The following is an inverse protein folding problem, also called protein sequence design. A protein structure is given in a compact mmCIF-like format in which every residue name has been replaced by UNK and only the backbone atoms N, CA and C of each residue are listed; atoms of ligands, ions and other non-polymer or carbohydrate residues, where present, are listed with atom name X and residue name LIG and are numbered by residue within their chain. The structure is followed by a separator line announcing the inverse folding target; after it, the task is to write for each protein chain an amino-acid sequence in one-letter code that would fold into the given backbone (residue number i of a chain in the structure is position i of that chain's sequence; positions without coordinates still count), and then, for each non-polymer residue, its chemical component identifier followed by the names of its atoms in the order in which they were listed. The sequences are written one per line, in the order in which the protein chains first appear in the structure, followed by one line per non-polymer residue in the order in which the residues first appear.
data_IF_529210074062
#
_entry.id   IF_529210074062
#
_cell.length_a   1.000
_cell.length_b   1.000
_cell.length_c   1.000
_cell.angle_alpha   90.00
_cell.angle_beta   90.00
_cell.angle_gamma   90.00
#
_symmetry.space_group_name_H-M   'P 1'
#
loop_
_entity.id
_entity.type
_entity.pdbx_description
1 polymer ?
#
# COMPACT_ATOMS: atom_id res chain seq x y z
N UNK A 1 -52.40 28.70 21.19
CA UNK A 1 -51.85 29.67 20.74
C UNK A 1 -51.13 28.53 19.87
N UNK A 2 -51.65 28.94 18.23
CA UNK A 2 -51.07 28.21 17.33
C UNK A 2 -49.39 28.65 17.04
N UNK A 3 -48.18 28.20 17.02
CA UNK A 3 -46.72 28.57 17.08
C UNK A 3 -46.42 29.06 15.61
N UNK A 4 -47.35 28.49 14.66
CA UNK A 4 -46.44 28.66 13.48
C UNK A 4 -47.15 29.40 12.93
N UNK A 5 -48.47 30.01 13.02
CA UNK A 5 -49.37 30.84 12.60
C UNK A 5 -49.09 32.25 13.25
N UNK A 6 -49.01 32.11 15.11
CA UNK A 6 -48.97 33.55 15.58
C UNK A 6 -48.21 34.24 16.04
N UNK A 7 -47.00 33.22 15.49
CA UNK A 7 -45.57 33.80 15.45
C UNK A 7 -44.99 33.83 14.18
N UNK A 8 -45.60 33.77 12.68
CA UNK A 8 -45.53 33.93 11.70
C UNK A 8 -43.82 32.96 11.11
N UNK A 9 -43.63 31.64 11.52
CA UNK A 9 -42.61 30.94 11.75
C UNK A 9 -43.00 30.32 10.17
N UNK A 10 -41.71 30.97 9.23
CA UNK A 10 -42.02 30.41 8.01
C UNK A 10 -40.74 29.49 7.21
N UNK A 11 -40.17 29.19 8.24
CA UNK A 11 -39.13 28.35 8.37
C UNK A 11 -39.34 26.91 8.14
N UNK A 12 -39.39 25.90 6.91
CA UNK A 12 -39.83 24.66 6.81
C UNK A 12 -39.38 24.03 7.83
N UNK A 13 -38.58 23.71 7.88
CA UNK A 13 -37.92 22.59 9.33
C UNK A 13 -38.42 22.97 10.38
N UNK A 14 -38.45 24.09 10.86
CA UNK A 14 -38.78 24.36 11.96
C UNK A 14 -40.77 24.16 12.48
N UNK A 15 -41.36 24.73 11.10
CA UNK A 15 -42.74 24.19 10.50
C UNK A 15 -42.79 22.79 11.13
N UNK A 16 -42.03 22.30 10.34
CA UNK A 16 -42.32 20.66 10.64
C UNK A 16 -41.77 19.71 11.94
N UNK A 17 -41.29 20.21 12.50
CA UNK A 17 -40.62 19.46 13.64
C UNK A 17 -41.62 20.33 14.79
N UNK A 18 -42.35 21.21 14.84
CA UNK A 18 -43.44 21.82 15.28
C UNK A 18 -44.68 21.03 15.26
N UNK A 19 -44.74 20.68 14.13
CA UNK A 19 -46.18 19.53 13.56
C UNK A 19 -45.75 17.92 13.94
N UNK A 20 -44.55 17.76 13.68
CA UNK A 20 -44.01 16.28 14.47
C UNK A 20 -44.51 16.52 16.22
N UNK A 21 -43.95 17.96 16.98
CA UNK A 21 -44.56 17.59 18.11
C UNK A 21 -45.68 17.55 18.53
N UNK A 22 -46.28 18.31 18.05
CA UNK A 22 -47.81 18.56 18.26
C UNK A 22 -48.69 17.04 17.92
N UNK A 23 -48.05 16.55 16.73
CA UNK A 23 -48.65 14.86 16.83
C UNK A 23 -47.96 13.88 17.59
N UNK A 24 -46.78 13.99 18.24
CA UNK A 24 -46.27 13.21 19.43
C UNK A 24 -47.40 13.29 20.81
N UNK A 25 -47.38 15.01 21.12
CA UNK A 25 -48.06 15.37 22.16
C UNK A 25 -49.64 14.96 21.90
N UNK A 26 -50.16 14.27 20.98
CA UNK A 26 -51.67 13.79 20.63
C UNK A 26 -51.71 12.62 20.95
N UNK A 27 -50.60 11.63 20.30
CA UNK A 27 -50.42 10.66 20.32
C UNK A 27 -50.07 9.59 22.44
N UNK A 28 -49.53 10.82 22.70
CA UNK A 28 -48.98 10.69 24.33
C UNK A 28 -50.29 10.49 25.35
N UNK A 29 -51.50 10.83 24.65
CA UNK A 29 -52.34 11.26 25.65
C UNK A 29 -53.11 10.04 25.59
N UNK A 30 -53.28 9.13 24.72
CA UNK A 30 -53.68 7.82 24.16
C UNK A 30 -53.07 6.53 25.12
N UNK A 31 -51.43 6.96 25.75
CA UNK A 31 -50.83 5.80 26.65
C UNK A 31 -51.51 5.71 27.82
N UNK A 32 -52.14 4.39 28.42
CA UNK A 32 -52.73 4.11 29.45
C UNK A 32 -51.19 3.80 30.59
N UNK A 33 -50.43 4.08 29.99
CA UNK A 33 -48.89 4.03 31.39
C UNK A 33 -49.18 5.60 31.93
N UNK A 34 -49.61 6.76 31.10
CA UNK A 34 -49.18 8.07 32.28
C UNK A 34 -50.81 7.94 33.39
N UNK A 35 -51.66 6.94 32.99
CA UNK A 35 -52.38 7.16 34.68
C UNK A 35 -51.87 5.92 35.56
N UNK A 36 -50.66 5.26 35.59
CA UNK A 36 -50.38 4.34 35.86
C UNK A 36 -49.48 4.99 37.80
N UNK A 37 -50.23 4.48 38.74
CA UNK A 37 -49.93 4.89 40.06
C UNK A 37 -47.92 5.05 40.21
N UNK A 38 -47.55 3.70 39.83
CA UNK A 38 -46.01 3.86 39.88
C UNK A 38 -45.21 4.16 38.64
N UNK A 39 -46.02 4.83 38.06
CA UNK A 39 -45.40 5.40 36.18
C UNK A 39 -43.59 5.70 36.62
N UNK A 40 -43.51 5.82 37.60
CA UNK A 40 -41.71 6.40 37.81
C UNK A 40 -40.85 5.25 38.09
N UNK A 41 -41.47 4.06 38.73
CA UNK A 41 -41.19 2.88 38.94
C UNK A 41 -41.19 1.84 37.70
N UNK A 42 -42.14 1.81 36.99
CA UNK A 42 -42.22 1.26 35.94
C UNK A 42 -40.91 1.89 34.50
N UNK A 43 -40.96 2.87 34.44
CA UNK A 43 -40.41 3.76 33.31
C UNK A 43 -39.02 3.53 33.48
N UNK A 44 -38.47 3.68 35.49
CA UNK A 44 -36.73 3.55 34.96
C UNK A 44 -36.46 2.37 34.85
N UNK A 45 -37.73 1.13 35.48
CA UNK A 45 -37.21 -0.24 34.71
C UNK A 45 -37.10 -0.64 33.44
N UNK A 46 -38.04 0.13 32.54
CA UNK A 46 -37.84 0.03 30.62
C UNK A 46 -36.68 0.96 30.33
N UNK A 47 -36.43 1.97 31.03
CA UNK A 47 -35.38 2.77 30.45
C UNK A 47 -34.56 2.30 31.27
N UNK A 48 -33.81 1.34 32.26
CA UNK A 48 -32.90 0.87 32.42
C UNK A 48 -32.74 -0.68 31.38
N UNK A 49 -33.90 -1.00 31.32
CA UNK A 49 -33.77 -2.08 30.59
C UNK A 49 -33.55 -1.73 28.56
N UNK A 50 -33.42 -0.62 28.34
CA UNK A 50 -33.52 0.04 26.85
C UNK A 50 -32.25 0.19 26.93
N UNK A 51 -31.28 0.92 28.09
CA UNK A 51 -30.10 1.17 28.41
C UNK A 51 -28.98 -0.02 28.24
N UNK A 52 -29.66 -1.26 29.11
CA UNK A 52 -28.97 -2.40 29.11
C UNK A 52 -28.67 -3.27 27.34
N UNK A 53 -30.48 -3.13 27.02
CA UNK A 53 -30.46 -3.82 25.35
C UNK A 53 -29.25 -2.62 24.33
N UNK A 54 -29.20 -1.89 24.60
CA UNK A 54 -28.33 -0.60 23.27
C UNK A 54 -26.75 -0.98 24.35
N UNK A 55 -26.64 -1.54 25.56
CA UNK A 55 -24.97 -1.82 25.81
C UNK A 55 -24.74 -3.47 25.15
N UNK A 56 -25.76 -4.34 25.38
CA UNK A 56 -25.82 -5.23 24.77
C UNK A 56 -25.44 -5.44 23.60
N UNK A 57 -26.19 -4.71 22.65
CA UNK A 57 -25.73 -4.87 21.63
C UNK A 57 -24.60 -3.67 20.88
N UNK A 58 -24.19 -2.98 21.53
CA UNK A 58 -22.94 -2.11 21.11
C UNK A 58 -22.10 -3.41 21.73
N UNK A 59 -21.86 -4.01 22.63
CA UNK A 59 -21.02 -4.90 23.00
C UNK A 59 -20.86 -6.37 22.10
N UNK A 60 -22.13 -6.47 21.15
CA UNK A 60 -22.67 -7.88 20.64
C UNK A 60 -21.46 -7.21 19.48
N UNK A 61 -21.75 -6.06 18.42
CA UNK A 61 -21.03 -5.58 17.72
C UNK A 61 -19.36 -5.60 17.40
N UNK A 62 -19.06 -4.72 19.24
CA UNK A 62 -17.73 -4.80 19.56
C UNK A 62 -16.79 -6.14 19.32
N UNK A 63 -18.07 -7.50 19.44
CA UNK A 63 -17.34 -8.55 19.70
C UNK A 63 -17.32 -9.24 18.34
N UNK A 64 -17.71 -8.72 16.89
CA UNK A 64 -18.02 -9.22 15.89
C UNK A 64 -16.56 -8.68 15.06
N UNK A 65 -16.57 -9.29 14.03
CA UNK A 65 -15.89 -9.44 12.90
C UNK A 65 -16.32 -8.65 12.13
N UNK A 66 -17.69 -7.60 12.24
CA UNK A 66 -17.61 -6.31 11.42
C UNK A 66 -17.51 -5.22 12.22
N UNK A 67 -16.95 -5.26 13.29
CA UNK A 67 -16.11 -3.90 13.81
C UNK A 67 -14.64 -3.84 13.49
N UNK A 68 -14.08 -4.86 12.72
CA UNK A 68 -12.83 -5.10 12.04
C UNK A 68 -12.55 -4.10 11.55
N UNK A 69 -11.82 -2.83 11.68
CA UNK A 69 -11.97 -1.77 10.57
C UNK A 69 -11.53 -2.13 8.97
N UNK A 70 -10.43 -3.13 9.09
CA UNK A 70 -9.30 -3.63 7.95
C UNK A 70 -10.02 -4.80 7.64
N UNK A 71 -11.08 -5.41 7.98
CA UNK A 71 -11.70 -6.68 6.98
C UNK A 71 -11.73 -6.81 5.51
N UNK A 72 -12.65 -5.53 5.52
CA UNK A 72 -12.57 -5.16 3.46
C UNK A 72 -11.77 -4.91 3.08
N UNK A 73 -10.25 -4.51 3.50
CA UNK A 73 -9.30 -4.50 2.93
C UNK A 73 -8.83 -5.25 3.28
N UNK A 74 -8.14 -6.43 3.83
CA UNK A 74 -7.73 -7.54 3.51
C UNK A 74 -8.56 -8.47 2.88
N UNK A 75 -9.74 -8.46 2.92
CA UNK A 75 -10.67 -9.25 1.66
C UNK A 75 -10.14 -8.85 0.44
N UNK A 76 -9.68 -7.82 -0.02
CA UNK A 76 -9.61 -6.85 -1.41
C UNK A 76 -8.60 -7.41 -1.60
N UNK A 77 -7.05 -7.42 -0.58
CA UNK A 77 -5.83 -7.42 -0.75
C UNK A 77 -6.23 -9.24 -1.02
N UNK A 78 -6.35 -9.95 -0.40
CA UNK A 78 -6.55 -11.44 -0.70
C UNK A 78 -7.15 -11.68 -1.86
N UNK A 79 -8.27 -10.87 -2.50
CA UNK A 79 -8.78 -11.13 -4.07
C UNK A 79 -7.53 -10.36 -4.94
N UNK A 80 -7.09 -9.90 -4.84
CA UNK A 80 -5.37 -9.09 -5.48
C UNK A 80 -4.62 -10.62 -5.28
N UNK A 81 -4.43 -11.39 -4.60
CA UNK A 81 -2.93 -12.26 -4.59
C UNK A 81 -4.04 -13.27 -4.93
N UNK A 82 -4.81 -13.85 -5.15
CA UNK A 82 -5.86 -14.95 -5.64
C UNK A 82 -5.51 -14.79 -7.71
N UNK A 83 -6.13 -13.29 -8.06
CA UNK A 83 -6.33 -12.66 -9.04
C UNK A 83 -4.48 -13.11 -9.89
N UNK A 84 -3.65 -12.50 -8.90
CA UNK A 84 -2.04 -12.37 -9.48
C UNK A 84 -1.59 -13.99 -9.64
N UNK A 85 -2.39 -15.02 -8.77
CA UNK A 85 -1.99 -16.36 -8.62
C UNK A 85 -1.03 -16.74 -7.77
N UNK A 86 -0.80 -15.63 -6.57
CA UNK A 86 0.18 -15.61 -5.16
C UNK A 86 -0.33 -16.91 -4.30
N UNK A 87 -1.75 -16.86 -4.40
CA UNK A 87 -2.74 -17.97 -3.61
C UNK A 87 -3.69 -18.72 -4.25
N UNK A 88 -4.04 -19.77 -3.89
CA UNK A 88 -4.98 -20.34 -4.67
C UNK A 88 -6.42 -20.20 -3.92
N UNK A 89 -7.90 -20.56 -4.36
CA UNK A 89 -8.91 -20.49 -4.10
C UNK A 89 -9.08 -20.63 -2.47
N UNK A 90 -8.50 -21.59 -1.93
CA UNK A 90 -8.43 -22.25 -0.58
C UNK A 90 -7.60 -21.35 0.09
N UNK A 91 -6.75 -19.93 0.06
CA UNK A 91 -5.32 -19.58 0.45
C UNK A 91 -4.64 -20.18 0.61
N UNK A 92 -3.90 -20.83 0.01
CA UNK A 92 -2.94 -21.80 0.12
C UNK A 92 -1.62 -21.31 -0.88
N UNK A 93 -0.25 -20.83 -0.57
CA UNK A 93 0.58 -20.17 -0.75
C UNK A 93 1.15 -20.90 -1.80
N UNK A 94 1.04 -20.10 -3.31
CA UNK A 94 1.62 -20.67 -4.72
C UNK A 94 2.83 -20.45 -4.54
N UNK A 95 3.66 -21.22 -5.93
CA UNK A 95 5.07 -20.48 -5.93
C UNK A 95 4.99 -19.03 -6.17
N UNK A 96 4.16 -18.64 -6.75
CA UNK A 96 4.76 -16.89 -6.44
C UNK A 96 4.63 -16.40 -5.33
N UNK A 97 3.67 -17.01 -4.52
CA UNK A 97 3.94 -16.53 -3.51
C UNK A 97 4.59 -16.62 -2.49
N UNK A 98 5.38 -17.78 -2.78
CA UNK A 98 6.88 -18.41 -1.99
C UNK A 98 7.81 -17.22 -2.58
N UNK A 99 7.98 -17.37 -4.11
CA UNK A 99 9.51 -16.00 -4.42
C UNK A 99 8.96 -14.87 -3.83
N UNK A 100 7.66 -14.25 -3.89
CA UNK A 100 7.75 -13.41 -3.23
C UNK A 100 8.16 -13.06 -1.48
N UNK A 101 7.57 -13.86 -0.83
CA UNK A 101 7.92 -14.04 0.44
C UNK A 101 9.82 -13.64 0.58
N UNK A 102 10.15 -14.25 -0.14
CA UNK A 102 11.81 -13.63 -0.37
C UNK A 102 12.57 -12.45 -0.47
N UNK A 103 11.62 -11.43 -1.04
CA UNK A 103 11.63 -10.21 -1.63
C UNK A 103 11.29 -9.14 -0.49
N UNK A 104 11.84 -8.25 0.13
CA UNK A 104 12.31 -7.36 1.43
C UNK A 104 11.36 -6.15 1.27
N UNK A 105 11.17 -6.09 0.12
CA UNK A 105 10.74 -4.53 -0.69
C UNK A 105 9.82 -4.58 -1.85
N UNK A 106 8.89 -3.94 -2.49
CA UNK A 106 8.05 -4.13 -3.59
C UNK A 106 8.18 -5.50 -4.07
N UNK A 107 8.03 -6.41 -3.20
CA UNK A 107 7.82 -7.66 -3.71
C UNK A 107 6.84 -8.31 -4.58
N UNK A 108 5.44 -7.33 -4.88
CA UNK A 108 4.74 -7.92 -6.10
C UNK A 108 5.69 -6.85 -7.28
N UNK A 109 5.70 -6.00 -7.18
CA UNK A 109 5.98 -5.76 -8.64
C UNK A 109 7.54 -6.68 -9.13
N UNK A 110 8.30 -6.61 -8.36
CA UNK A 110 9.55 -7.53 -8.71
C UNK A 110 9.59 -8.67 -8.90
N UNK A 111 8.74 -9.74 -8.06
CA UNK A 111 7.95 -11.03 -8.62
C UNK A 111 7.20 -10.44 -9.35
N UNK A 112 6.45 -10.38 -9.94
CA UNK A 112 5.75 -10.25 -11.16
C UNK A 112 7.06 -9.82 -12.37
N UNK A 113 7.91 -8.89 -12.19
CA UNK A 113 8.99 -8.78 -13.16
C UNK A 113 10.06 -9.71 -13.64
N UNK A 114 10.10 -11.01 -12.54
CA UNK A 114 10.96 -12.13 -12.50
C UNK A 114 9.91 -12.90 -13.63
N UNK A 115 8.83 -13.40 -13.56
CA UNK A 115 8.03 -14.60 -13.87
C UNK A 115 7.24 -13.46 -15.65
N UNK A 116 7.85 -12.71 -15.52
CA UNK A 116 7.32 -12.33 -17.06
C UNK A 116 8.92 -12.27 -17.82
N UNK A 117 10.08 -12.68 -17.27
CA UNK A 117 11.35 -12.87 -17.79
C UNK A 117 11.98 -11.66 -17.86
N UNK A 118 11.74 -10.16 -17.44
CA UNK A 118 11.92 -9.16 -17.57
C UNK A 118 13.34 -8.75 -17.52
N UNK A 119 14.60 -8.99 -16.88
CA UNK A 119 15.78 -9.41 -16.41
C UNK A 119 16.73 -10.64 -17.44
N UNK A 120 15.80 -11.02 -18.43
CA UNK A 120 16.42 -12.07 -19.05
C UNK A 120 17.61 -11.77 -19.89
N UNK A 121 17.27 -10.78 -21.13
CA UNK A 121 17.34 -9.77 -21.77
C UNK A 121 18.71 -8.93 -21.53
N UNK A 122 18.68 -8.62 -20.43
CA UNK A 122 19.47 -7.33 -19.78
C UNK A 122 20.79 -7.90 -19.20
N UNK A 123 22.06 -7.49 -19.56
CA UNK A 123 22.88 -6.96 -18.76
C UNK A 123 22.87 -6.89 -17.31
N UNK A 124 24.27 -7.44 -16.61
CA UNK A 124 23.79 -7.58 -15.29
C UNK A 124 23.98 -5.53 -14.54
N UNK A 125 24.78 -5.34 -15.60
CA UNK A 125 25.00 -3.16 -15.29
C UNK A 125 23.50 -2.89 -15.18
N UNK A 126 22.87 -3.43 -16.48
CA UNK A 126 20.97 -2.57 -17.09
C UNK A 126 20.28 -2.98 -15.64
N UNK A 127 20.49 -4.44 -15.39
CA UNK A 127 19.70 -4.78 -14.52
C UNK A 127 19.81 -4.78 -13.08
N UNK A 128 20.77 -3.71 -12.37
CA UNK A 128 21.19 -3.51 -11.31
C UNK A 128 20.83 -1.75 -11.37
N UNK A 129 21.16 -0.79 -12.26
CA UNK A 129 20.54 0.02 -12.62
C UNK A 129 18.91 0.55 -12.68
N UNK A 130 18.35 -0.83 -13.24
CA UNK A 130 17.06 -0.41 -13.13
C UNK A 130 16.44 -0.87 -11.73
N UNK A 131 16.88 -2.26 -10.98
CA UNK A 131 16.19 -2.22 -9.52
C UNK A 131 16.49 -0.86 -8.56
N UNK A 132 17.54 0.30 -8.79
CA UNK A 132 17.81 1.28 -7.90
C UNK A 132 16.25 2.02 -7.53
N UNK A 133 15.30 1.93 -8.64
CA UNK A 133 14.30 2.52 -8.34
C UNK A 133 12.87 1.90 -7.48
N UNK A 134 13.40 0.86 -7.38
CA UNK A 134 12.46 0.19 -5.99
C UNK A 134 13.40 0.76 -4.72
N UNK A 135 14.71 1.17 -4.44
CA UNK A 135 15.30 1.11 -3.16
C UNK A 135 15.50 2.85 -2.87
N UNK A 136 15.07 3.75 -4.24
CA UNK A 136 15.58 5.24 -4.13
C UNK A 136 14.48 5.82 -3.88
N UNK A 137 14.11 6.35 -3.13
CA UNK A 137 13.31 7.21 -1.79
C UNK A 137 12.90 8.34 -2.05
N UNK A 138 13.61 9.18 -2.92
CA UNK A 138 13.89 10.41 -3.23
C UNK A 138 12.88 11.04 -4.34
N UNK A 139 11.83 11.98 -4.32
CA UNK A 139 11.08 12.35 -5.21
C UNK A 139 11.42 13.16 -6.07
N UNK A 140 12.21 13.89 -5.96
CA UNK A 140 12.68 15.00 -6.60
C UNK A 140 14.46 15.32 -7.06
N UNK A 141 14.19 14.99 -7.96
CA UNK A 141 15.98 14.94 -8.33
C UNK A 141 16.53 15.30 -10.04
N UNK A 142 17.38 15.49 -10.29
CA UNK A 142 17.98 15.24 -11.69
C UNK A 142 17.24 14.15 -12.75
N UNK A 143 16.61 14.99 -13.76
CA UNK A 143 16.65 13.58 -14.87
C UNK A 143 17.56 12.82 -14.76
N UNK A 144 17.57 11.77 -15.12
CA UNK A 144 18.69 10.91 -15.56
C UNK A 144 18.89 10.63 -17.51
N UNK A 145 20.14 10.56 -17.76
CA UNK A 145 20.41 10.78 -19.14
C UNK A 145 20.39 8.74 -19.14
N UNK A 146 19.20 8.39 -20.03
CA UNK A 146 18.74 6.94 -20.12
C UNK A 146 19.38 6.59 -21.82
N UNK A 147 20.05 5.35 -21.20
CA UNK A 147 20.56 4.46 -22.54
C UNK A 147 19.09 3.78 -23.13
N UNK A 148 19.16 3.68 -24.39
CA UNK A 148 17.90 3.15 -25.24
C UNK A 148 17.56 1.63 -24.53
N UNK A 149 18.78 0.83 -24.14
CA UNK A 149 17.87 -0.34 -23.06
C UNK A 149 17.32 0.13 -21.64
N UNK A 150 17.59 0.83 -21.12
CA UNK A 150 17.57 1.59 -19.63
C UNK A 150 15.93 2.27 -19.63
N UNK A 151 15.96 3.08 -20.95
CA UNK A 151 14.49 3.26 -21.11
C UNK A 151 13.70 2.81 -21.44
N UNK A 152 14.19 1.36 -22.11
CA UNK A 152 12.80 0.40 -22.22
C UNK A 152 12.69 -0.26 -21.31
N UNK A 153 13.58 -0.47 -20.59
CA UNK A 153 13.20 -1.27 -19.28
C UNK A 153 12.52 -0.81 -18.21
N UNK A 154 13.04 0.80 -18.18
CA UNK A 154 12.03 2.01 -17.42
C UNK A 154 10.58 1.59 -17.89
N UNK A 155 10.26 1.74 -19.10
CA UNK A 155 8.91 1.31 -19.57
C UNK A 155 8.02 0.49 -18.87
N UNK A 156 8.79 -1.04 -19.60
CA UNK A 156 8.60 -2.01 -18.75
C UNK A 156 8.13 -2.40 -17.45
N UNK A 157 9.48 -1.33 -16.28
CA UNK A 157 8.27 -1.54 -14.97
C UNK A 157 7.05 -0.60 -15.02
N UNK A 158 7.41 0.15 -15.66
CA UNK A 158 5.96 1.74 -15.28
C UNK A 158 4.70 0.69 -15.91
N UNK A 159 4.60 -0.47 -16.65
CA UNK A 159 3.90 -0.80 -17.57
C UNK A 159 2.75 -1.84 -16.67
N UNK A 160 4.26 -2.46 -16.10
CA UNK A 160 3.86 -3.38 -15.13
C UNK A 160 3.17 -3.14 -13.81
N UNK A 161 4.07 -2.01 -13.41
CA UNK A 161 3.39 -1.20 -12.07
C UNK A 161 1.66 -0.77 -12.50
N UNK A 162 1.20 -0.01 -13.51
CA UNK A 162 0.22 -0.03 -14.24
C UNK A 162 -0.89 -1.07 -14.15
N UNK A 163 -0.24 -2.26 -14.62
CA UNK A 163 -0.74 -3.47 -14.72
C UNK A 163 -1.59 -3.80 -12.98
N UNK A 164 -0.50 -3.96 -12.56
CA UNK A 164 -0.94 -4.42 -10.69
C UNK A 164 -1.88 -3.16 -10.36
N UNK A 165 -1.58 -1.89 -10.32
CA UNK A 165 -2.76 -1.11 -9.81
C UNK A 165 -4.43 -1.04 -11.04
N UNK A 166 -4.47 -1.30 -11.93
CA UNK A 166 -5.78 -1.66 -12.76
C UNK A 166 -6.11 -2.24 -11.73
N UNK A 167 -5.28 -4.12 -11.43
CA UNK A 167 -5.93 -5.39 -10.70
C UNK A 167 -6.12 -4.68 -9.35
N UNK A 168 -5.44 -3.78 -8.62
CA UNK A 168 -6.02 -3.33 -7.66
C UNK A 168 -7.37 -2.99 -6.98
N UNK A 169 -7.13 -1.92 -8.45
CA UNK A 169 -8.03 -0.48 -8.43
C UNK A 169 -9.72 -1.58 -8.61
N UNK A 170 -9.42 -2.72 -9.47
CA UNK A 170 -10.98 -3.63 -9.96
C UNK A 170 -11.16 -4.48 -8.28
N UNK A 171 -10.14 -4.80 -7.73
CA UNK A 171 -10.37 -5.38 -6.63
C UNK A 171 -10.95 -4.15 -5.37
N UNK A 172 -10.80 -2.95 -5.48
CA UNK A 172 -11.53 -1.99 -4.49
C UNK A 172 -10.68 -1.44 -3.71
N UNK A 173 -9.47 -1.77 -3.91
CA UNK A 173 -8.45 -0.81 -2.83
C UNK A 173 -8.45 0.71 -3.65
N UNK A 174 -7.91 1.49 -2.66
CA UNK A 174 -8.46 2.81 -2.95
C UNK A 174 -7.07 3.93 -3.42
N UNK A 175 -5.85 3.05 -3.40
CA UNK A 175 -4.61 3.83 -4.66
C UNK A 175 -4.84 3.42 -5.80
N UNK A 176 -4.53 4.78 -6.65
CA UNK A 176 -4.57 5.43 -7.70
C UNK A 176 -3.43 4.95 -8.27
N UNK A 177 -3.64 4.46 -9.89
CA UNK A 177 -2.63 4.03 -10.90
C UNK A 177 -1.13 4.86 -10.85
N UNK A 178 -1.55 6.60 -10.32
CA UNK A 178 -0.61 7.07 -10.65
C UNK A 178 0.24 6.83 -9.59
N UNK A 179 -0.38 7.09 -8.26
CA UNK A 179 -0.15 7.10 -7.23
C UNK A 179 1.08 5.45 -6.63
N UNK A 180 0.21 4.64 -7.41
CA UNK A 180 1.24 3.30 -7.59
C UNK A 180 2.56 3.32 -8.16
N UNK A 181 2.64 4.39 -9.38
CA UNK A 181 3.81 4.27 -10.43
C UNK A 181 4.67 5.59 -9.54
N UNK A 182 4.22 6.11 -8.89
CA UNK A 182 4.83 7.25 -8.34
C UNK A 182 5.67 6.54 -6.98
N UNK A 183 5.71 5.47 -6.26
CA UNK A 183 6.43 4.24 -5.68
C UNK A 183 7.36 4.56 -6.29
N UNK A 184 7.88 4.61 -7.28
CA UNK A 184 9.16 3.83 -8.71
C UNK A 184 10.03 5.06 -8.51
N UNK A 185 11.48 5.45 -8.36
CA UNK A 185 12.10 6.60 -8.30
C UNK A 185 13.59 5.97 -9.09
N UNK A 186 13.24 7.10 -10.46
CA UNK A 186 14.22 6.16 -11.53
C UNK A 186 15.55 7.59 -11.33
N UNK A 187 15.63 8.44 -10.30
CA UNK A 187 16.73 9.51 -10.48
C UNK A 187 18.17 9.02 -10.59
N UNK A 188 18.25 8.05 -9.37
CA UNK A 188 19.74 7.44 -9.92
C UNK A 188 20.11 6.22 -10.86
N UNK A 189 18.97 6.02 -11.88
CA UNK A 189 19.34 4.80 -12.94
C UNK A 189 20.83 4.85 -13.68
N UNK A 190 20.38 6.33 -13.62
CA UNK A 190 22.28 6.80 -14.77
C UNK A 190 23.67 6.39 -13.97
N UNK A 191 23.60 6.58 -12.61
CA UNK A 191 24.76 7.35 -11.54
C UNK A 191 24.68 5.56 -11.42
N UNK A 192 23.82 4.76 -10.99
CA UNK A 192 23.70 3.23 -10.58
C UNK A 192 24.37 2.60 -11.88
N UNK A 193 24.25 2.40 -13.36
CA UNK A 193 25.14 2.50 -14.60
C UNK A 193 26.02 2.36 -14.65
N UNK A 194 26.61 3.80 -14.36
CA UNK A 194 27.44 3.91 -14.61
C UNK A 194 28.73 3.48 -13.42
N UNK A 195 28.37 3.49 -12.40
CA UNK A 195 28.70 2.95 -11.46
C UNK A 195 29.24 1.74 -11.29
N UNK A 196 28.12 0.61 -11.75
CA UNK A 196 28.52 -0.41 -11.99
C UNK A 196 29.60 -0.88 -13.05
N UNK A 197 29.68 0.26 -14.19
CA UNK A 197 30.59 0.31 -15.26
C UNK A 197 32.31 0.53 -14.90
N UNK A 198 32.30 0.82 -13.54
CA UNK A 198 33.47 1.27 -13.15
C UNK A 198 33.93 2.87 -13.27
N UNK A 199 32.92 3.70 -13.33
CA UNK A 199 33.33 5.01 -13.05
C UNK A 199 33.31 5.63 -11.63
N UNK A 200 34.74 6.50 -11.97
CA UNK A 200 34.62 6.63 -9.91
C UNK A 200 33.75 7.41 -9.58
N UNK A 201 33.61 7.40 -8.32
CA UNK A 201 32.51 7.91 -7.46
C UNK A 201 32.28 9.10 -7.37
N UNK A 202 33.59 9.72 -7.70
CA UNK A 202 33.62 11.54 -7.81
C UNK A 202 33.31 11.78 -9.05
N UNK A 203 33.00 11.21 -10.11
CA UNK A 203 32.41 11.41 -11.85
C UNK A 203 30.71 10.92 -11.42
N UNK A 204 30.32 9.77 -10.46
CA UNK A 204 29.10 9.74 -10.85
C UNK A 204 27.90 10.87 -9.85
N UNK A 205 28.80 11.24 -8.89
CA UNK A 205 28.58 12.67 -7.86
C UNK A 205 28.01 13.38 -9.07
N UNK A 206 28.66 14.07 -10.15
CA UNK A 206 28.50 14.86 -10.67
C UNK A 206 27.24 14.57 -12.01
N UNK A 207 27.00 13.58 -12.48
CA UNK A 207 25.36 12.91 -12.97
C UNK A 207 24.22 13.19 -12.35
N UNK A 208 23.87 13.51 -11.56
CA UNK A 208 22.74 13.90 -10.26
C UNK A 208 23.51 15.20 -9.12
N UNK A 209 21.82 15.54 -9.04
CA UNK A 209 21.91 16.60 -7.72
C UNK A 209 21.76 15.68 -6.39
N UNK A 210 21.58 14.68 -6.21
CA UNK A 210 21.98 13.62 -5.12
C UNK A 210 22.58 14.01 -4.48
N UNK A 211 22.51 13.89 -2.70
CA UNK A 211 23.77 14.25 -1.81
C UNK A 211 24.01 12.40 -1.85
N UNK A 212 25.67 12.74 -1.81
CA UNK A 212 26.35 11.90 -2.28
C UNK A 212 26.51 10.59 -1.06
N UNK A 213 26.30 10.79 0.41
CA UNK A 213 24.85 10.01 1.34
C UNK A 213 24.31 9.45 0.85
N UNK A 214 23.29 9.84 0.47
CA UNK A 214 21.51 9.05 -0.30
C UNK A 214 22.39 8.27 -1.60
N UNK A 215 22.98 8.48 -2.13
CA UNK A 215 24.00 7.20 -3.47
C UNK A 215 24.40 6.37 -2.76
N UNK A 216 25.54 6.49 -1.56
CA UNK A 216 25.89 5.50 -1.35
C UNK A 216 24.91 4.44 -0.07
N UNK A 217 24.24 4.73 0.13
CA UNK A 217 22.83 4.54 0.97
C UNK A 217 22.01 3.13 -0.06
N UNK A 218 21.81 3.87 -1.05
CA UNK A 218 20.78 3.23 -2.53
C UNK A 218 21.52 2.47 -2.98
N UNK A 219 22.92 2.35 -3.11
CA UNK A 219 24.13 1.27 -3.58
C UNK A 219 23.89 -0.11 -2.49
N UNK A 220 23.99 0.59 -1.83
CA UNK A 220 23.88 -0.81 -0.33
C UNK A 220 22.98 -1.33 -0.08
N UNK A 221 21.84 -0.50 -0.10
CA UNK A 221 20.62 -1.35 -0.12
C UNK A 221 20.38 -2.20 -1.41
N UNK A 222 20.79 -1.84 -2.67
CA UNK A 222 20.61 -2.49 -4.02
C UNK A 222 21.43 -3.83 -3.56
N UNK A 223 22.47 -4.07 -3.06
CA UNK A 223 23.32 -5.46 -2.76
C UNK A 223 21.74 -6.19 -2.22
N UNK A 224 21.17 -5.57 -1.09
CA UNK A 224 20.32 -6.80 -0.39
C UNK A 224 19.01 -6.57 -1.41
N UNK A 225 18.34 -5.74 -2.50
CA UNK A 225 17.54 -6.34 -3.68
C UNK A 225 18.28 -7.84 -4.24
N UNK A 226 19.15 -7.04 -4.87
CA UNK A 226 20.68 -8.27 -5.43
C UNK A 226 19.81 -9.83 -4.86
N UNK A 227 20.33 -9.93 -3.86
CA UNK A 227 20.17 -10.84 -2.98
C UNK A 227 19.11 -11.58 -3.29
N UNK A 228 17.60 -10.58 -2.44
CA UNK A 228 16.42 -11.36 -2.61
C UNK A 228 16.26 -11.46 -3.93
N UNK A 229 16.09 -11.15 -4.96
CA UNK A 229 16.01 -11.61 -6.57
C UNK A 229 16.86 -12.65 -7.10
N UNK A 230 17.55 -13.14 -6.30
CA UNK A 230 18.82 -14.32 -6.48
C UNK A 230 18.40 -15.55 -5.67
N UNK A 231 17.60 -14.59 -4.83
CA UNK A 231 16.93 -15.97 -3.95
C UNK A 231 15.66 -16.66 -4.28
N UNK A 232 14.89 -15.70 -4.71
CA UNK A 232 13.53 -15.84 -5.66
C UNK A 232 14.42 -16.98 -7.08
N UNK A 233 15.29 -16.68 -7.62
CA UNK A 233 15.54 -17.16 -8.30
C UNK A 233 15.96 -18.59 -8.40
N UNK A 234 16.67 -18.99 -7.14
CA UNK A 234 17.01 -20.18 -6.65
C UNK A 234 15.24 -20.90 -6.50
N UNK A 235 14.65 -20.60 -6.28
CA UNK A 235 12.94 -20.83 -6.02
C UNK A 235 12.17 -21.07 -6.87
N UNK A 236 12.49 -20.33 -8.12
CA UNK A 236 12.25 -20.76 -9.76
C UNK A 236 12.50 -21.45 -9.82
N UNK A 237 13.90 -22.09 -9.79
CA UNK A 237 14.94 -22.71 -11.09
C UNK A 237 15.78 -22.08 -11.72
N UNK A 238 15.33 -20.96 -11.96
CA UNK A 238 16.46 -20.00 -12.95
C UNK A 238 17.92 -19.65 -12.06
N UNK A 239 18.79 -20.55 -12.85
CA UNK A 239 20.16 -20.27 -12.06
C UNK A 239 21.18 -18.99 -13.02
N UNK A 240 19.86 -19.01 -14.33
CA UNK A 240 20.50 -17.30 -15.16
C UNK A 240 20.59 -16.36 -14.85
N UNK A 241 19.21 -16.41 -13.74
CA UNK A 241 18.81 -15.30 -13.07
C UNK A 241 19.98 -15.18 -12.10
N UNK A 242 20.17 -16.09 -11.13
CA UNK A 242 20.53 -16.26 -10.30
C UNK A 242 22.36 -15.37 -10.23
N UNK A 243 22.79 -16.51 -11.38
CA UNK A 243 24.08 -16.10 -11.65
C UNK A 243 24.11 -14.42 -12.10
N UNK A 244 23.87 -13.69 -13.25
CA UNK A 244 22.97 -12.50 -13.07
C UNK A 244 23.07 -11.82 -12.18
N UNK A 245 22.29 -11.77 -10.83
CA UNK A 245 22.25 -11.08 -9.58
C UNK A 245 23.29 -11.23 -8.69
N UNK A 246 24.37 -12.67 -8.88
CA UNK A 246 25.35 -12.22 -8.32
C UNK A 246 26.72 -11.25 -8.78
N UNK A 247 26.37 -11.53 -10.27
CA UNK A 247 27.69 -10.25 -10.98
C UNK A 247 27.15 -9.25 -10.92
N UNK A 248 25.84 -8.68 -10.71
CA UNK A 248 25.29 -7.33 -10.57
C UNK A 248 25.47 -7.32 -9.77
N UNK A 249 25.61 -7.66 -8.25
CA UNK A 249 25.90 -7.74 -6.96
C UNK A 249 27.99 -7.07 -7.05
N UNK A 250 28.51 -8.08 -7.46
CA UNK A 250 29.52 -7.82 -7.35
C UNK A 250 29.92 -6.67 -8.59
N UNK A 251 29.55 -6.12 -9.43
CA UNK A 251 30.08 -4.89 -10.05
C UNK A 251 29.56 -3.99 -9.02
N UNK A 252 28.90 -3.88 -8.49
CA UNK A 252 28.41 -2.54 -7.32
C UNK A 252 28.95 -2.45 -6.24
N UNK A 253 29.67 -3.79 -5.49
CA UNK A 253 30.72 -3.79 -4.51
C UNK A 253 32.16 -2.62 -4.94
N UNK A 254 32.35 -2.04 -4.22
CA UNK A 254 33.78 -1.18 -4.50
C UNK A 254 33.86 -0.21 -4.28
N UNK A 255 35.12 0.14 -4.16
CA UNK A 255 35.26 1.20 -2.83
C UNK A 255 34.69 1.72 -2.15
N UNK A 256 34.38 3.38 -1.76
CA UNK A 256 34.26 3.93 -0.60
C UNK A 256 32.30 3.17 -0.42
N UNK A 257 31.73 2.87 -1.26
CA UNK A 257 30.44 2.73 -0.96
C UNK A 257 30.42 1.20 0.03
N UNK A 258 31.63 0.59 0.24
CA UNK A 258 31.60 -0.61 0.90
C UNK A 258 33.09 -0.73 2.16
N UNK A 259 33.21 0.40 2.26
CA UNK A 259 34.08 0.89 3.31
C UNK A 259 33.49 0.40 4.71
N UNK A 260 34.32 -0.53 5.26
CA UNK A 260 33.88 -0.38 6.66
C UNK A 260 33.57 0.47 7.46
N UNK A 261 32.35 0.44 8.10
CA UNK A 261 32.20 1.14 9.24
C UNK A 261 33.24 1.65 10.51
N UNK A 262 33.70 2.80 10.80
CA UNK A 262 34.55 3.12 12.09
C UNK A 262 34.58 2.79 13.39
N UNK A 263 33.34 2.30 13.33
CA UNK A 263 32.59 1.70 14.86
C UNK A 263 32.55 0.01 15.01
N UNK A 264 32.90 -0.62 14.05
CA UNK A 264 33.18 -1.90 13.66
C UNK A 264 34.57 -2.19 13.65
N UNK A 265 35.40 -1.47 13.90
CA UNK A 265 36.68 -1.51 13.40
C UNK A 265 37.25 -2.23 14.92
#
# INVERSE_FOLDING_TARGET
MDPVKDFNIRDLDMATTIARKQSLEERMAYYACLNCPKFTEHFNSVANQMKLREHVTTLRFLLSDESLQHREELQQRIQVLQRLRYVDANNAVQLKGRVACEISSHEMIITELVFENAFTNLHPTEIVALLSCFVFQQRRCSEPSLTKTLAEGKECILNMAEHIANLQSECGLSTSVQEFKEQYHFGLVEAVFEWARGMPFSEITNLTDVQEGIIVRCIQRLDETCRDVRNAARIIGDPKLGEKMDDASAMIKRDIVFAASLYTQ
#
